data_IF_435192935451
#
_entry.id   IF_435192935451
#
_cell.length_a   1.000
_cell.length_b   1.000
_cell.length_c   1.000
_cell.angle_alpha   90.00
_cell.angle_beta   90.00
_cell.angle_gamma   90.00
#
_symmetry.space_group_name_H-M   'P 1'
#
loop_
_entity.id
_entity.type
_entity.pdbx_description
1 polymer ?
#
# COMPACT_ATOMS: atom_id res chain seq x y z
N UNK A 1 -9.11 -13.71 0.05
CA UNK A 1 -7.18 -13.21 -0.17
C UNK A 1 -6.89 -14.89 0.41
N UNK A 2 -5.99 -15.35 -0.68
CA UNK A 2 -4.99 -16.39 -0.52
C UNK A 2 -4.68 -16.31 1.11
N UNK A 3 -4.01 -17.50 1.87
CA UNK A 3 -3.89 -17.69 3.34
C UNK A 3 -2.66 -17.04 3.45
N UNK A 4 -1.96 -17.05 2.20
CA UNK A 4 -0.29 -16.73 2.16
C UNK A 4 -0.62 -15.20 2.45
N UNK A 5 -1.14 -14.44 1.40
CA UNK A 5 -1.21 -12.99 1.31
C UNK A 5 -2.03 -12.62 2.72
N UNK A 6 -2.88 -13.55 3.17
CA UNK A 6 -3.21 -12.62 4.74
C UNK A 6 -2.66 -12.71 6.00
N UNK A 7 -1.78 -13.82 6.13
CA UNK A 7 -0.76 -14.19 6.69
C UNK A 7 0.50 -12.51 6.47
N UNK A 8 1.03 -12.64 5.81
CA UNK A 8 1.95 -11.05 5.52
C UNK A 8 1.24 -9.53 5.85
N UNK A 9 -0.32 -9.91 5.41
CA UNK A 9 -1.09 -8.28 5.52
C UNK A 9 -1.08 -8.30 6.84
N UNK A 10 -1.63 -9.33 7.60
CA UNK A 10 -1.60 -8.89 9.14
C UNK A 10 -0.17 -8.64 9.84
N UNK A 11 0.25 -9.79 9.22
CA UNK A 11 2.21 -9.21 10.05
C UNK A 11 2.47 -7.47 9.74
N UNK A 12 2.30 -7.15 8.49
CA UNK A 12 2.61 -5.39 8.15
C UNK A 12 1.77 -5.06 8.82
N UNK A 13 0.50 -5.32 9.12
CA UNK A 13 -0.44 -3.81 9.69
C UNK A 13 -0.24 -4.24 11.05
N UNK A 14 0.39 -5.27 11.65
CA UNK A 14 1.05 -4.90 13.09
C UNK A 14 2.33 -4.05 13.54
N UNK A 15 2.68 -4.11 12.46
CA UNK A 15 3.89 -3.66 12.36
C UNK A 15 4.19 -2.48 11.93
N UNK A 16 3.06 -2.16 11.01
CA UNK A 16 2.75 -0.75 10.92
C UNK A 16 2.47 0.18 12.20
N UNK A 17 1.59 -0.29 12.58
CA UNK A 17 0.71 -0.15 13.71
C UNK A 17 1.53 0.34 14.91
N UNK A 18 2.78 -0.19 15.06
CA UNK A 18 3.90 -0.29 16.14
C UNK A 18 4.81 0.94 15.52
N UNK A 19 4.73 1.83 14.77
CA UNK A 19 5.65 2.27 13.68
C UNK A 19 6.86 2.07 13.08
N UNK A 20 7.02 0.39 12.60
CA UNK A 20 8.25 -0.11 12.16
C UNK A 20 7.35 -0.47 10.60
N UNK A 21 8.11 0.85 10.44
CA UNK A 21 7.36 1.30 8.69
C UNK A 21 8.17 0.63 7.67
N UNK A 22 10.12 0.67 8.20
CA UNK A 22 10.72 -0.58 7.17
C UNK A 22 10.26 -1.46 7.26
N UNK A 23 10.18 -2.14 8.64
CA UNK A 23 10.07 -3.42 8.61
C UNK A 23 8.52 -4.30 7.82
N UNK A 24 6.97 -2.82 7.86
CA UNK A 24 6.11 -3.73 7.22
C UNK A 24 6.18 -3.76 5.51
N UNK A 25 7.33 -2.42 5.46
CA UNK A 25 7.59 -2.45 3.85
C UNK A 25 8.04 -3.82 3.68
N UNK A 26 8.96 -4.22 3.92
CA UNK A 26 9.75 -5.49 4.10
C UNK A 26 8.94 -6.42 3.86
N UNK A 27 8.34 -6.97 4.62
CA UNK A 27 7.06 -7.58 5.02
C UNK A 27 6.27 -7.70 3.69
N UNK A 28 5.68 -6.84 3.36
CA UNK A 28 4.72 -6.54 2.31
C UNK A 28 5.30 -7.22 0.98
N UNK A 29 6.72 -6.84 0.44
CA UNK A 29 7.41 -6.89 -0.45
C UNK A 29 7.55 -8.46 -0.16
N UNK A 30 7.73 -9.20 0.63
CA UNK A 30 7.94 -10.67 0.34
C UNK A 30 6.48 -11.47 0.14
N UNK A 31 5.64 -10.97 0.93
CA UNK A 31 4.28 -11.24 0.13
C UNK A 31 4.21 -11.16 -1.35
N UNK A 32 4.29 -9.82 -1.75
CA UNK A 32 4.34 -9.84 -3.21
C UNK A 32 4.96 -10.37 -4.19
N UNK A 33 6.27 -11.04 -3.66
CA UNK A 33 6.64 -12.14 -4.52
C UNK A 33 5.58 -13.26 -4.44
N UNK A 34 5.16 -13.82 -3.49
CA UNK A 34 4.78 -14.86 -3.59
C UNK A 34 2.83 -14.45 -4.22
N UNK A 35 2.45 -13.17 -4.06
CA UNK A 35 1.39 -13.36 -4.31
C UNK A 35 1.47 -11.73 -4.98
N UNK A 36 1.98 -11.78 -6.63
CA UNK A 36 2.15 -10.45 -7.35
C UNK A 36 0.91 -9.49 -7.63
N UNK A 37 -0.43 -10.25 -7.70
CA UNK A 37 -1.26 -9.71 -8.36
C UNK A 37 -2.67 -9.43 -7.29
N UNK A 38 -1.93 -9.42 -5.82
CA UNK A 38 -3.28 -10.01 -5.00
C UNK A 38 -2.97 -7.95 -4.18
N UNK A 39 -4.23 -7.38 -5.34
CA UNK A 39 -4.36 -5.72 -4.94
C UNK A 39 -4.15 -5.12 -3.34
N UNK A 40 -4.52 -6.01 -2.22
CA UNK A 40 -4.62 -5.68 -1.26
C UNK A 40 -3.07 -5.48 -0.61
N UNK A 41 -2.24 -5.88 -0.96
CA UNK A 41 -0.98 -6.05 -0.09
C UNK A 41 -0.41 -4.89 -1.12
N UNK A 42 -0.90 -4.86 -2.15
CA UNK A 42 -0.38 -3.30 -2.86
C UNK A 42 -0.72 -2.18 -2.41
N UNK A 43 -1.94 -2.24 -1.98
CA UNK A 43 -2.72 -1.05 -1.32
C UNK A 43 -1.72 -0.79 -0.14
N UNK A 44 -1.80 -1.50 1.00
CA UNK A 44 -1.09 -1.84 1.84
C UNK A 44 0.37 -1.16 1.90
N UNK A 45 1.16 -1.29 0.94
CA UNK A 45 2.35 -0.74 1.09
C UNK A 45 2.33 0.25 0.20
N UNK A 46 1.42 0.76 -0.39
CA UNK A 46 0.94 2.33 -0.71
C UNK A 46 0.77 2.97 0.35
N UNK A 47 -0.03 2.65 1.50
CA UNK A 47 -0.25 3.56 2.56
C UNK A 47 0.71 3.59 3.79
N UNK A 48 1.81 2.47 3.60
CA UNK A 48 3.29 2.49 4.41
C UNK A 48 4.08 3.58 3.51
N UNK A 49 4.03 3.57 2.12
CA UNK A 49 4.91 4.25 1.70
C UNK A 49 4.84 5.81 2.14
N UNK A 50 2.77 5.93 1.88
CA UNK A 50 2.63 7.34 2.32
C UNK A 50 3.03 7.99 3.79
N UNK A 51 3.00 7.17 4.88
CA UNK A 51 3.21 7.54 5.96
C UNK A 51 4.43 7.31 6.29
N UNK A 52 5.67 6.87 4.96
CA UNK A 52 7.28 7.06 5.18
C UNK A 52 7.41 8.05 4.42
N UNK A 53 6.22 9.27 4.36
CA UNK A 53 6.64 10.51 3.20
C UNK A 53 7.19 10.23 1.56
N UNK A 54 6.72 9.07 1.31
CA UNK A 54 7.57 8.73 -0.06
C UNK A 54 6.28 8.75 -0.87
N UNK A 55 5.93 9.80 -1.46
CA UNK A 55 4.61 10.26 -2.14
C UNK A 55 4.63 9.47 -3.42
N UNK A 56 5.55 9.79 -4.02
CA UNK A 56 5.58 9.10 -5.44
C UNK A 56 5.24 7.53 -5.55
N UNK A 57 6.03 6.77 -4.88
CA UNK A 57 6.03 5.96 -4.49
C UNK A 57 4.55 5.33 -4.23
N UNK A 58 3.86 5.98 -3.30
CA UNK A 58 2.63 5.46 -2.69
C UNK A 58 1.84 5.74 -3.32
N UNK A 59 1.84 6.92 -4.97
CA UNK A 59 0.66 6.62 -5.76
C UNK A 59 1.11 5.96 -7.00
N UNK A 60 2.44 5.41 -7.06
CA UNK A 60 2.20 4.74 -8.28
C UNK A 60 1.81 3.07 -7.56
N UNK A 61 2.24 2.56 -6.14
CA UNK A 61 1.53 1.56 -5.58
C UNK A 61 0.14 1.04 -5.60
N UNK A 62 -0.34 2.57 -5.47
CA UNK A 62 -1.74 2.97 -4.68
C UNK A 62 -2.94 2.50 -6.91
N UNK A 63 -2.01 2.91 -7.68
CA UNK A 63 -2.30 2.89 -8.96
C UNK A 63 -2.42 1.61 -9.40
N UNK A 64 -1.22 0.91 -8.89
CA UNK A 64 -0.80 -0.83 -9.33
C UNK A 64 -1.66 -1.70 -8.40
N UNK A 65 -2.24 -1.00 -7.40
CA UNK A 65 -3.40 -1.56 -6.69
C UNK A 65 -4.62 -1.83 -7.47
N UNK A 66 -5.44 -0.62 -7.75
CA UNK A 66 -6.27 -0.22 -8.20
C UNK A 66 -6.58 -1.13 -9.89
N UNK A 67 -5.17 -1.47 -10.76
CA UNK A 67 -5.65 -1.88 -11.76
C UNK A 67 -5.58 -3.13 -11.50
N UNK A 68 -5.24 -4.24 -10.44
CA UNK A 68 -5.95 -5.31 -9.73
C UNK A 68 -7.16 -5.70 -9.11
N UNK A 69 -7.31 -4.58 -9.07
CA UNK A 69 -8.63 -4.72 -7.68
C UNK A 69 -9.76 -5.00 -8.47
N UNK A 70 -10.12 -5.06 -9.82
CA UNK A 70 -11.35 -5.22 -10.46
C UNK A 70 -12.28 -4.03 -9.89
N UNK A 71 -13.40 -5.37 -9.83
CA UNK A 71 -14.68 -3.95 -9.16
C UNK A 71 -14.69 -4.06 -7.63
N UNK A 72 -13.67 -4.26 -6.80
CA UNK A 72 -13.29 -4.19 -5.35
C UNK A 72 -13.75 -2.40 -4.85
N UNK A 73 -14.72 -2.08 -4.72
CA UNK A 73 -14.62 -0.83 -4.36
C UNK A 73 -14.23 -0.42 -3.13
N UNK A 74 -13.72 -1.72 -1.91
CA UNK A 74 -13.27 -1.09 -0.78
C UNK A 74 -11.95 -0.73 -1.12
N UNK A 75 -11.03 -1.34 -2.20
CA UNK A 75 -9.57 -1.34 -2.41
C UNK A 75 -9.36 0.00 -2.60
N UNK A 76 -10.26 0.20 -4.29
CA UNK A 76 -10.08 1.30 -4.66
C UNK A 76 -10.29 2.47 -4.05
N UNK A 77 -11.36 2.96 -3.34
CA UNK A 77 -11.69 4.39 -2.32
C UNK A 77 -10.06 4.38 -1.76
N UNK A 78 -9.38 3.18 -0.74
CA UNK A 78 -8.74 3.23 -0.22
C UNK A 78 -7.48 3.89 -0.94
N UNK A 79 -6.90 3.23 -2.18
CA UNK A 79 -6.47 3.52 -3.24
C UNK A 79 -6.47 5.36 -3.88
N UNK A 80 -8.00 5.54 -3.80
CA UNK A 80 -7.71 6.55 -4.08
C UNK A 80 -7.15 8.07 -2.80
N UNK A 81 -7.87 7.67 -1.79
CA UNK A 81 -7.47 8.55 -0.78
C UNK A 81 -5.64 8.77 -0.67
N UNK A 82 -5.78 7.25 -0.55
CA UNK A 82 -3.70 7.12 -0.74
C UNK A 82 -3.67 8.36 -1.75
N UNK A 83 -3.80 8.10 -3.08
CA UNK A 83 -3.40 8.96 -4.04
C UNK A 83 -3.67 10.26 -3.76
N UNK A 84 -5.22 11.14 -3.36
CA UNK A 84 -5.08 12.52 -3.14
C UNK A 84 -4.44 12.89 -1.87
N UNK A 85 -4.07 12.40 -0.65
CA UNK A 85 -2.97 12.48 0.42
C UNK A 85 -1.91 12.61 -0.31
N UNK A 86 -1.41 11.63 -1.10
CA UNK A 86 0.08 11.88 -1.62
C UNK A 86 0.51 13.08 -2.91
N UNK A 87 -0.99 13.65 -3.18
CA UNK A 87 -0.50 14.86 -4.22
C UNK A 87 -0.61 15.93 -3.48
N UNK A 88 -1.51 15.59 -2.33
CA UNK A 88 -1.98 17.13 -1.43
C UNK A 88 -0.37 17.41 -0.47
N UNK A 89 0.37 16.61 -0.18
CA UNK A 89 1.65 16.27 0.66
C UNK A 89 2.68 16.62 -0.15
N UNK A 90 2.82 15.51 -1.17
CA UNK A 90 3.79 16.18 -2.34
C UNK A 90 4.07 16.92 -3.46
N UNK A 91 2.80 17.10 -3.71
CA UNK A 91 2.61 18.19 -4.94
C UNK A 91 2.85 19.66 -4.40
N UNK A 92 2.50 19.66 -2.46
CA UNK A 92 2.92 21.43 -1.94
C UNK A 92 4.42 21.65 -2.22
N UNK A 93 5.28 20.37 -1.55
CA UNK A 93 6.61 20.61 -2.06
C UNK A 93 7.44 20.70 -3.13
N UNK A 94 6.93 20.45 -4.10
CA UNK A 94 7.18 20.84 -5.59
C UNK A 94 7.06 21.89 -6.05
N UNK A 95 6.53 22.71 -5.37
CA UNK A 95 5.93 23.96 -5.94
C UNK A 95 6.47 25.63 -5.30
#
# INVERSE_FOLDING_TARGET
MDSIAADFSHQAEKQRRQGNLDIAAATLERGLRLAPKDPFLWSQLAEVRLQQNNYQQARTLAAKSSSLAGSNSTIINKNNWIIHQAMQLGGAATN
#
